data_IF_761705985026
#
_entry.id   IF_761705985026
#
_cell.length_a   1.000
_cell.length_b   1.000
_cell.length_c   1.000
_cell.angle_alpha   90.00
_cell.angle_beta   90.00
_cell.angle_gamma   90.00
#
_symmetry.space_group_name_H-M   'P 1'
#
loop_
_entity.id
_entity.type
_entity.pdbx_description
1 polymer ?
#
# COMPACT_ATOMS: atom_id res chain seq x y z
N UNK A 1 -22.46 13.47 -5.30
CA UNK A 1 -21.25 13.95 -6.22
C UNK A 1 -19.94 12.94 -5.42
N UNK A 2 -19.39 12.49 -6.80
CA UNK A 2 -18.18 12.11 -6.47
C UNK A 2 -17.29 13.08 -5.60
N UNK A 3 -16.75 12.54 -4.69
CA UNK A 3 -15.94 13.86 -3.72
C UNK A 3 -14.60 13.60 -4.82
N UNK A 4 -14.23 13.34 -6.05
CA UNK A 4 -13.43 13.36 -6.70
C UNK A 4 -13.16 14.42 -8.23
N UNK A 5 -14.59 14.84 -7.74
CA UNK A 5 -15.06 15.28 -9.10
C UNK A 5 -15.40 14.24 -10.61
N UNK A 6 -15.61 14.92 -11.60
CA UNK A 6 -16.29 13.90 -12.85
C UNK A 6 -15.17 13.10 -13.35
N UNK A 7 -15.96 11.64 -13.75
CA UNK A 7 -15.20 11.08 -14.70
C UNK A 7 -14.43 11.26 -16.05
N UNK A 8 -13.09 11.18 -16.11
CA UNK A 8 -12.77 11.70 -17.60
C UNK A 8 -11.28 10.53 -17.98
N UNK A 9 -11.65 10.19 -19.41
CA UNK A 9 -10.83 9.60 -19.79
C UNK A 9 -11.08 7.88 -20.21
N UNK A 10 -10.51 7.04 -20.58
CA UNK A 10 -10.57 5.72 -20.73
C UNK A 10 -11.05 5.37 -19.13
N UNK A 11 -11.79 3.78 -19.22
CA UNK A 11 -11.86 3.08 -18.32
C UNK A 11 -10.87 1.66 -17.98
N UNK A 12 -9.71 1.71 -17.63
CA UNK A 12 -8.85 0.71 -17.48
C UNK A 12 -8.84 -0.15 -16.22
N UNK A 13 -8.61 -1.02 -15.99
CA UNK A 13 -8.61 -2.01 -14.85
C UNK A 13 -6.46 -1.90 -14.73
N UNK A 14 -6.57 -1.13 -13.18
CA UNK A 14 -5.17 -0.50 -12.78
C UNK A 14 -4.84 -1.19 -11.48
N UNK A 15 -3.66 -1.69 -11.44
CA UNK A 15 -3.42 -2.22 -10.30
C UNK A 15 -3.59 -1.41 -8.62
N UNK A 16 -3.76 -1.80 -7.64
CA UNK A 16 -4.07 -1.26 -6.29
C UNK A 16 -2.16 -0.89 -6.16
N UNK A 17 -2.05 0.57 -5.55
CA UNK A 17 -0.84 0.88 -4.53
C UNK A 17 0.08 -0.03 -3.72
N UNK A 18 -1.06 -0.34 -3.00
CA UNK A 18 -1.21 -1.80 -2.04
C UNK A 18 0.13 -3.07 -2.05
N UNK A 19 0.41 -3.05 -3.35
CA UNK A 19 0.73 -3.98 -3.56
C UNK A 19 0.09 -5.72 -3.54
N UNK A 20 -1.27 -5.76 -3.40
CA UNK A 20 -2.08 -6.90 -3.25
C UNK A 20 -1.98 -7.92 -4.41
N UNK A 21 -1.77 -6.82 -5.78
CA UNK A 21 -1.44 -7.67 -7.07
C UNK A 21 -3.21 -7.62 -8.03
N UNK A 22 -4.42 -6.62 -6.88
CA UNK A 22 -5.69 -6.58 -7.05
C UNK A 22 -5.80 -5.40 -8.08
N UNK A 23 -6.70 -5.60 -9.26
CA UNK A 23 -7.23 -4.67 -10.52
C UNK A 23 -8.58 -4.18 -9.97
N UNK A 24 -8.54 -2.70 -10.31
CA UNK A 24 -9.89 -2.04 -10.06
C UNK A 24 -9.99 -1.55 -11.30
N UNK A 25 -11.34 -0.95 -11.68
CA UNK A 25 -11.43 -0.09 -12.95
C UNK A 25 -11.59 1.00 -12.16
N UNK A 26 -10.60 1.87 -13.26
CA UNK A 26 -10.82 3.59 -13.21
C UNK A 26 -10.63 3.88 -14.39
N UNK A 27 -11.08 5.63 -14.59
CA UNK A 27 -10.97 6.20 -15.38
C UNK A 27 -9.66 6.63 -14.90
N UNK A 28 -9.31 7.77 -16.48
CA UNK A 28 -7.57 7.80 -16.17
C UNK A 28 -7.40 8.99 -15.27
N UNK A 29 -8.24 9.98 -15.57
CA UNK A 29 -8.32 10.99 -14.20
C UNK A 29 -8.54 10.14 -12.56
N UNK A 30 -9.54 9.66 -12.26
CA UNK A 30 -9.56 9.05 -11.03
C UNK A 30 -8.53 8.04 -10.69
N UNK A 31 -7.56 7.51 -11.65
CA UNK A 31 -6.63 6.66 -11.63
C UNK A 31 -5.45 7.80 -11.00
N UNK A 32 -5.20 8.79 -12.21
CA UNK A 32 -4.30 9.73 -11.15
C UNK A 32 -4.82 10.38 -10.20
N UNK A 33 -5.24 10.60 -10.22
CA UNK A 33 -5.91 11.49 -8.66
C UNK A 33 -5.76 10.48 -7.42
N UNK A 34 -6.08 9.16 -7.28
CA UNK A 34 -5.56 7.96 -6.59
C UNK A 34 -4.07 7.76 -6.43
N UNK A 35 -2.84 7.70 -7.91
CA UNK A 35 -1.85 7.79 -7.71
C UNK A 35 -1.34 9.19 -6.66
N UNK A 36 -1.62 10.49 -7.02
CA UNK A 36 -1.11 11.81 -6.46
C UNK A 36 -1.39 11.76 -4.97
N UNK A 37 -2.38 11.26 -4.63
CA UNK A 37 -2.82 11.07 -3.17
C UNK A 37 -2.23 9.99 -2.26
N UNK A 38 -1.77 8.98 -2.98
CA UNK A 38 -1.53 7.37 -2.10
C UNK A 38 0.00 7.00 -2.88
N UNK A 39 0.96 7.27 -3.71
CA UNK A 39 1.78 7.01 -3.91
C UNK A 39 3.06 7.80 -2.68
N UNK A 40 2.55 9.10 -2.60
CA UNK A 40 3.45 9.94 -1.45
C UNK A 40 3.49 8.92 -0.28
N UNK A 41 2.41 8.20 -0.05
CA UNK A 41 1.89 7.79 1.70
C UNK A 41 2.74 6.32 1.50
N UNK A 42 2.78 5.71 0.21
CA UNK A 42 3.36 4.58 0.15
C UNK A 42 5.04 4.59 0.01
N UNK A 43 5.39 5.61 -0.29
CA UNK A 43 6.85 5.83 -0.42
C UNK A 43 7.16 6.05 0.97
N UNK A 44 6.96 6.92 1.50
CA UNK A 44 6.94 7.18 3.19
C UNK A 44 7.20 5.68 3.86
N UNK A 45 5.74 5.10 4.26
CA UNK A 45 5.84 3.72 4.54
C UNK A 45 7.32 3.08 4.27
N UNK A 46 7.42 2.68 3.12
CA UNK A 46 8.73 2.21 2.34
C UNK A 46 9.77 2.94 3.22
N UNK A 47 9.83 3.77 3.23
CA UNK A 47 10.56 4.62 3.82
C UNK A 47 11.30 4.15 5.00
N UNK A 48 10.32 4.47 5.80
CA UNK A 48 10.32 4.04 7.32
C UNK A 48 10.05 2.13 7.40
N UNK A 49 10.34 1.44 6.62
CA UNK A 49 9.52 0.03 6.21
C UNK A 49 10.16 -0.32 4.97
N UNK A 50 11.51 -0.79 4.98
CA UNK A 50 12.26 -1.31 3.73
C UNK A 50 11.65 -2.75 3.94
N UNK A 51 11.80 -3.12 2.80
CA UNK A 51 11.59 -4.65 2.67
C UNK A 51 13.07 -4.94 2.90
N UNK A 52 13.23 -5.63 3.89
CA UNK A 52 14.44 -6.07 4.21
C UNK A 52 14.06 -7.09 5.31
N UNK A 53 14.43 -8.74 5.63
CA UNK A 53 14.97 -9.71 6.79
C UNK A 53 15.36 -9.19 8.03
N UNK A 54 16.11 -7.82 7.92
CA UNK A 54 16.75 -7.76 9.39
C UNK A 54 15.55 -6.08 10.22
N UNK A 55 15.23 -6.85 11.26
CA UNK A 55 14.05 -5.80 12.12
C UNK A 55 15.09 -4.69 12.50
N UNK A 56 14.25 -3.41 12.49
CA UNK A 56 14.61 -2.73 12.77
C UNK A 56 15.65 -2.32 14.28
N UNK A 57 16.26 -1.20 14.30
CA UNK A 57 17.47 -1.44 15.78
C UNK A 57 16.60 -1.40 17.24
N UNK A 58 15.19 -0.73 16.83
CA UNK A 58 14.57 0.00 17.83
C UNK A 58 13.35 -0.97 18.29
N UNK A 59 13.32 -2.33 17.61
CA UNK A 59 12.67 -3.37 17.36
C UNK A 59 12.97 -4.58 18.66
N UNK A 60 12.89 -4.43 19.84
CA UNK A 60 13.04 -5.55 20.57
C UNK A 60 11.95 -6.92 20.37
N UNK A 61 12.54 -8.21 19.81
CA UNK A 61 12.18 -9.11 19.36
C UNK A 61 11.35 -10.14 20.65
N UNK A 62 11.57 -9.68 21.99
CA UNK A 62 10.45 -10.11 22.67
C UNK A 62 9.43 -9.33 23.34
N UNK A 63 8.87 -8.15 22.47
CA UNK A 63 7.40 -7.96 22.06
C UNK A 63 6.65 -8.73 20.88
N UNK A 64 7.50 -9.39 20.11
CA UNK A 64 6.09 -10.33 19.16
C UNK A 64 6.47 -11.71 20.17
N UNK A 65 6.11 -11.67 21.48
CA UNK A 65 5.63 -12.71 22.85
C UNK A 65 4.27 -13.48 22.05
N UNK A 66 3.90 -13.33 20.85
CA UNK A 66 3.05 -14.64 20.56
C UNK A 66 4.36 -15.32 19.89
N UNK A 67 4.17 -17.07 20.68
CA UNK A 67 4.82 -18.49 19.97
C UNK A 67 3.74 -18.77 18.97
N UNK A 68 4.42 -18.43 17.85
CA UNK A 68 3.71 -19.00 16.64
C UNK A 68 3.42 -20.73 16.29
N UNK A 69 4.52 -21.38 16.72
CA UNK A 69 4.58 -23.12 17.13
C UNK A 69 4.70 -22.82 18.39
N UNK A 70 3.95 -24.68 18.42
CA UNK A 70 3.87 -24.97 19.69
C UNK A 70 4.96 -26.13 20.04
N UNK A 71 5.41 -26.64 18.77
CA UNK A 71 6.68 -27.76 18.48
C UNK A 71 8.25 -27.01 19.03
N UNK A 72 8.81 -26.94 20.03
CA UNK A 72 10.41 -26.90 19.98
C UNK A 72 10.62 -27.91 21.35
#
# INVERSE_FOLDING_TARGET
>A
MDEYGPCQGPVNRYEALSGSGELYPRCTRHYGTYVERVQPRIDAIRQQYPDTDTPPSWFDPTYAGERWNEDD
#
